data_IF_514789792618
#
_entry.id   IF_514789792618
#
_cell.length_a   1.000
_cell.length_b   1.000
_cell.length_c   1.000
_cell.angle_alpha   90.00
_cell.angle_beta   90.00
_cell.angle_gamma   90.00
#
_symmetry.space_group_name_H-M   'P 1'
#
loop_
_entity.id
_entity.type
_entity.pdbx_description
1 polymer ?
#
# COMPACT_ATOMS: atom_id res chain seq x y z
N UNK A 1 -9.61 7.33 -39.11
CA UNK A 1 -8.73 7.67 -37.82
C UNK A 1 -8.50 6.59 -37.41
N UNK A 2 -7.47 5.79 -38.26
CA UNK A 2 -6.72 4.82 -37.46
C UNK A 2 -6.61 4.67 -35.73
N UNK A 3 -7.35 3.96 -34.96
CA UNK A 3 -7.49 3.76 -33.49
C UNK A 3 -5.93 3.37 -33.18
N UNK A 4 -5.05 4.42 -32.38
CA UNK A 4 -3.89 3.90 -31.48
C UNK A 4 -4.34 3.16 -30.65
N UNK A 5 -3.26 1.99 -30.59
CA UNK A 5 -3.30 1.14 -29.87
C UNK A 5 -2.15 1.75 -28.73
N UNK A 6 -2.33 2.88 -27.80
CA UNK A 6 -1.98 3.20 -26.76
C UNK A 6 -3.02 3.52 -25.51
N UNK A 7 -2.14 3.32 -24.21
CA UNK A 7 -3.32 3.63 -23.09
C UNK A 7 -3.49 4.85 -22.76
N UNK A 8 -4.84 5.06 -22.93
CA UNK A 8 -5.56 5.99 -23.00
C UNK A 8 -6.71 6.22 -22.09
N UNK A 9 -6.80 7.01 -20.82
CA UNK A 9 -8.22 6.95 -19.90
C UNK A 9 -8.78 7.54 -20.17
N UNK A 10 -10.03 6.97 -20.47
CA UNK A 10 -11.65 7.41 -20.36
C UNK A 10 -12.03 8.25 -19.18
N UNK A 11 -11.44 8.05 -17.92
CA UNK A 11 -11.42 8.73 -17.15
C UNK A 11 -10.37 8.49 -15.85
N UNK A 12 -10.51 9.76 -14.44
CA UNK A 12 -9.42 9.32 -13.58
C UNK A 12 -9.74 7.71 -12.75
N UNK A 13 -10.79 7.83 -12.17
CA UNK A 13 -11.40 6.34 -11.91
C UNK A 13 -10.83 4.97 -12.75
N UNK A 14 -10.50 5.06 -13.99
CA UNK A 14 -10.22 3.63 -14.89
C UNK A 14 -8.37 3.66 -14.31
N UNK A 15 -7.70 4.66 -13.74
CA UNK A 15 -6.51 4.38 -13.11
C UNK A 15 -6.09 4.19 -11.96
N UNK A 16 -5.31 3.18 -11.66
CA UNK A 16 -4.76 2.93 -9.92
C UNK A 16 -3.60 3.98 -9.87
N UNK A 17 -2.88 4.05 -11.28
CA UNK A 17 -1.25 4.04 -11.20
C UNK A 17 -0.45 3.44 -10.57
N UNK A 18 -0.91 1.81 -11.00
CA UNK A 18 -0.23 0.77 -10.51
C UNK A 18 1.19 1.62 -11.52
N UNK A 19 1.29 1.82 -12.67
CA UNK A 19 2.73 2.10 -13.61
C UNK A 19 3.17 1.03 -13.96
N UNK A 20 2.23 -0.06 -14.44
CA UNK A 20 2.51 -1.47 -15.53
C UNK A 20 2.58 -0.42 -17.24
N UNK A 21 1.96 -0.13 -17.46
CA UNK A 21 1.82 0.71 -18.89
C UNK A 21 3.30 1.36 -19.28
N UNK A 22 3.74 2.29 -17.75
CA UNK A 22 4.49 2.71 -18.07
C UNK A 22 6.53 1.76 -18.21
N UNK A 23 6.71 0.32 -17.01
CA UNK A 23 7.22 -0.25 -17.05
C UNK A 23 7.24 -1.33 -18.37
N UNK A 24 6.52 -1.67 -19.06
CA UNK A 24 6.27 -2.43 -20.25
C UNK A 24 6.99 -1.72 -21.55
N UNK A 25 6.62 -0.29 -21.54
CA UNK A 25 7.02 0.61 -22.47
C UNK A 25 8.47 0.40 -23.79
N UNK A 26 8.74 -0.16 -24.38
CA UNK A 26 10.19 -0.88 -25.17
C UNK A 26 10.64 0.84 -25.39
N UNK A 27 10.22 2.04 -25.91
CA UNK A 27 10.28 2.92 -26.02
C UNK A 27 10.48 3.74 -24.83
N UNK A 28 9.86 3.53 -24.05
CA UNK A 28 10.27 4.71 -23.08
C UNK A 28 9.05 5.85 -22.62
N UNK A 29 8.18 6.03 -24.09
CA UNK A 29 7.22 7.14 -24.30
C UNK A 29 6.24 7.52 -23.16
N UNK A 30 5.98 6.67 -22.60
CA UNK A 30 4.87 6.34 -21.23
C UNK A 30 6.01 6.93 -19.82
N UNK A 31 5.65 8.24 -19.67
CA UNK A 31 5.75 8.51 -18.09
C UNK A 31 4.47 9.14 -17.10
N UNK A 32 4.98 8.44 -15.75
CA UNK A 32 3.80 8.76 -14.99
C UNK A 32 3.54 10.41 -14.17
N UNK A 33 3.16 11.20 -14.79
CA UNK A 33 2.98 12.40 -14.64
C UNK A 33 1.92 13.20 -13.59
N UNK A 34 2.25 13.74 -12.05
CA UNK A 34 1.12 14.40 -11.44
C UNK A 34 -0.08 14.86 -11.93
N UNK A 35 -0.79 14.64 -11.49
CA UNK A 35 -2.49 15.69 -12.23
C UNK A 35 -2.05 16.86 -10.52
N UNK A 36 -3.55 18.25 -11.25
CA UNK A 36 -3.61 18.99 -10.26
C UNK A 36 -4.03 18.42 -8.65
N UNK A 37 -4.47 17.09 -8.45
CA UNK A 37 -4.98 16.63 -7.18
C UNK A 37 -3.34 15.88 -6.76
N UNK A 38 -2.35 15.88 -7.41
CA UNK A 38 -0.86 14.95 -7.32
C UNK A 38 -0.88 13.62 -7.53
N UNK A 39 -1.48 13.11 -7.67
CA UNK A 39 -1.73 11.66 -8.56
C UNK A 39 -1.02 11.61 -9.62
N UNK A 40 -0.08 10.37 -9.66
CA UNK A 40 0.47 9.82 -10.88
C UNK A 40 -0.56 9.04 -11.95
N UNK A 41 -0.72 10.03 -13.42
CA UNK A 41 -1.44 8.94 -14.93
C UNK A 41 -0.39 9.17 -15.64
N UNK A 42 -0.57 7.90 -16.35
CA UNK A 42 0.36 8.17 -17.62
C UNK A 42 -0.14 9.17 -18.58
N UNK A 43 1.33 9.76 -19.09
CA UNK A 43 1.33 10.50 -20.29
C UNK A 43 2.01 9.85 -21.41
N UNK A 44 1.73 9.85 -22.81
CA UNK A 44 2.02 9.19 -23.98
C UNK A 44 2.99 10.34 -24.53
N UNK A 45 4.30 10.25 -24.40
CA UNK A 45 4.93 10.86 -25.66
C UNK A 45 4.45 10.14 -27.15
N UNK A 46 3.12 10.63 -28.16
CA UNK A 46 2.86 10.29 -29.15
C UNK A 46 4.08 9.72 -30.50
N UNK A 47 4.88 10.92 -30.41
CA UNK A 47 6.05 11.33 -31.44
C UNK A 47 7.09 9.62 -31.56
N UNK A 48 7.45 9.35 -30.01
CA UNK A 48 7.94 8.39 -29.51
C UNK A 48 7.29 7.22 -29.77
N UNK A 49 6.21 6.64 -29.36
CA UNK A 49 5.01 5.81 -29.24
C UNK A 49 5.36 5.05 -30.86
N UNK A 50 5.43 3.89 -30.60
CA UNK A 50 5.21 2.70 -32.08
C UNK A 50 4.06 1.74 -32.18
N UNK A 51 2.65 2.55 -31.52
CA UNK A 51 1.39 1.77 -31.46
C UNK A 51 1.38 0.16 -31.76
N UNK A 52 2.31 -0.35 -30.78
CA UNK A 52 2.66 -1.63 -29.99
C UNK A 52 1.34 -2.35 -29.09
N UNK A 53 0.60 -1.58 -28.84
CA UNK A 53 -0.51 -2.29 -27.42
C UNK A 53 -0.11 -3.00 -26.40
N UNK A 54 1.32 -2.93 -26.21
CA UNK A 54 1.55 -3.52 -24.85
C UNK A 54 1.04 -3.06 -23.98
N UNK A 55 0.98 -1.59 -23.57
CA UNK A 55 0.75 -0.78 -22.31
C UNK A 55 -0.74 -1.49 -22.07
N UNK A 56 -1.77 -1.35 -23.31
CA UNK A 56 -3.15 -1.69 -22.85
C UNK A 56 -2.91 -3.40 -22.49
N UNK A 57 -2.29 -4.21 -23.05
CA UNK A 57 -2.47 -5.54 -22.90
C UNK A 57 -2.12 -5.66 -21.74
N UNK A 58 -1.43 -4.93 -20.59
CA UNK A 58 -0.81 -4.70 -19.27
C UNK A 58 -1.26 -4.19 -18.14
N UNK A 59 -2.69 -3.70 -18.98
CA UNK A 59 -3.45 -2.56 -17.61
C UNK A 59 -4.47 -4.00 -17.03
N UNK A 60 -4.14 -3.35 -15.87
CA UNK A 60 -5.02 -4.32 -15.11
C UNK A 60 -6.48 -4.09 -14.91
N UNK A 61 -6.84 -2.97 -15.15
CA UNK A 61 -8.09 -2.47 -15.24
C UNK A 61 -8.66 -3.00 -16.46
N UNK A 62 -8.02 -2.56 -17.37
CA UNK A 62 -8.60 -2.80 -18.79
C UNK A 62 -8.51 -4.93 -18.57
N UNK A 63 -7.68 -5.28 -18.69
CA UNK A 63 -7.27 -7.05 -18.45
C UNK A 63 -7.63 -7.22 -17.20
N UNK A 64 -8.56 -8.00 -16.30
CA UNK A 64 -8.43 -8.46 -14.64
C UNK A 64 -7.68 -9.71 -15.09
N UNK A 65 -6.25 -9.48 -13.88
CA UNK A 65 -6.11 -10.51 -14.01
C UNK A 65 -6.47 -11.49 -12.99
N UNK A 66 -6.54 -12.82 -12.98
CA UNK A 66 -7.50 -13.96 -12.31
C UNK A 66 -7.01 -14.18 -10.82
N UNK A 67 -8.06 -14.28 -9.98
CA UNK A 67 -7.88 -13.96 -8.79
C UNK A 67 -7.84 -15.49 -8.26
N UNK A 68 -6.77 -15.31 -6.93
CA UNK A 68 -6.59 -16.59 -5.67
C UNK A 68 -8.19 -16.79 -5.40
N UNK A 69 -8.71 -18.00 -5.09
CA UNK A 69 -9.77 -18.80 -3.83
C UNK A 69 -8.67 -18.57 -2.29
N UNK A 70 -9.57 -18.31 -1.57
CA UNK A 70 -9.32 -18.22 -0.04
C UNK A 70 -8.87 -19.51 0.45
N UNK A 71 -8.01 -19.88 0.82
CA UNK A 71 -7.55 -21.11 1.34
C UNK A 71 -7.66 -21.41 3.07
N UNK A 72 -6.91 -20.08 3.80
CA UNK A 72 -7.22 -20.01 5.49
C UNK A 72 -6.93 -18.73 5.64
N UNK A 73 -7.58 -18.61 6.99
CA UNK A 73 -7.32 -17.45 8.02
C UNK A 73 -6.83 -17.59 9.21
N UNK A 74 -6.11 -16.60 9.70
CA UNK A 74 -5.93 -16.43 10.96
C UNK A 74 -5.41 -15.25 11.35
N UNK A 75 -5.65 -15.32 12.52
CA UNK A 75 -4.84 -14.12 13.94
C UNK A 75 -3.49 -14.51 13.97
N UNK A 76 -2.55 -13.67 13.72
CA UNK A 76 -0.96 -13.67 13.69
C UNK A 76 -0.40 -12.84 14.86
N UNK A 77 0.73 -13.46 15.37
CA UNK A 77 1.35 -12.63 16.22
C UNK A 77 2.80 -12.90 16.20
N UNK A 78 4.01 -12.11 15.47
CA UNK A 78 5.16 -12.20 15.36
C UNK A 78 5.35 -12.91 16.99
N UNK A 79 6.82 -13.78 17.56
CA UNK A 79 7.35 -14.27 19.20
C UNK A 79 8.33 -12.78 19.15
N UNK A 80 9.03 -12.13 18.20
CA UNK A 80 9.44 -10.58 18.33
C UNK A 80 8.53 -9.69 19.09
N UNK A 81 9.08 -9.58 20.40
CA UNK A 81 7.91 -7.98 20.43
C UNK A 81 8.51 -6.83 20.12
N UNK A 82 10.01 -6.98 19.62
CA UNK A 82 10.45 -5.24 18.84
C UNK A 82 10.29 -5.42 17.64
N UNK A 83 10.13 -5.94 17.03
CA UNK A 83 9.99 -6.47 15.18
C UNK A 83 7.88 -6.06 15.46
N UNK A 84 7.31 -6.68 16.28
CA UNK A 84 6.35 -6.35 16.76
C UNK A 84 5.33 -4.91 17.01
N UNK A 85 5.91 -4.36 17.83
CA UNK A 85 6.16 -3.20 18.46
C UNK A 85 6.91 -2.16 16.91
N UNK A 86 7.47 -2.33 16.40
CA UNK A 86 7.36 -1.59 15.56
C UNK A 86 6.88 -1.88 14.37
N UNK A 87 6.07 -2.52 14.41
CA UNK A 87 5.66 -2.75 12.91
C UNK A 87 3.86 -2.00 13.22
N UNK A 88 3.17 -2.19 12.17
CA UNK A 88 1.81 -1.30 12.10
C UNK A 88 0.98 -2.75 12.79
N UNK A 89 0.86 -3.77 12.76
CA UNK A 89 0.16 -4.79 13.40
C UNK A 89 0.97 -6.01 13.85
N UNK A 90 0.55 -7.04 13.19
CA UNK A 90 1.16 -8.36 14.47
C UNK A 90 2.55 -8.44 14.06
N UNK A 91 2.98 -8.14 12.83
CA UNK A 91 4.64 -8.57 12.43
C UNK A 91 5.15 -9.26 12.01
N UNK A 92 3.78 -9.36 10.96
CA UNK A 92 4.11 -10.91 10.43
C UNK A 92 4.75 -10.51 8.77
N UNK A 93 4.62 -9.42 8.08
CA UNK A 93 5.67 -8.90 6.81
C UNK A 93 6.96 -9.21 7.23
N UNK A 94 7.88 -9.06 8.64
CA UNK A 94 8.79 -9.16 8.91
C UNK A 94 8.92 -10.64 8.72
N UNK A 95 8.75 -11.65 9.31
CA UNK A 95 8.50 -12.90 9.25
C UNK A 95 8.37 -13.94 8.04
N UNK A 96 7.91 -13.19 7.20
CA UNK A 96 7.93 -13.54 5.37
C UNK A 96 8.97 -12.48 4.62
N UNK A 97 9.55 -11.56 5.16
CA UNK A 97 10.81 -11.04 4.37
C UNK A 97 11.85 -11.84 4.88
N UNK A 98 12.18 -11.69 6.25
CA UNK A 98 13.43 -12.68 6.81
C UNK A 98 13.58 -13.87 6.42
N UNK A 99 12.77 -14.87 5.77
CA UNK A 99 12.44 -15.88 5.21
C UNK A 99 12.85 -15.64 3.79
N UNK A 100 12.54 -14.83 3.03
CA UNK A 100 12.83 -14.57 1.89
C UNK A 100 14.85 -14.26 1.82
N UNK A 101 14.56 -13.31 2.61
CA UNK A 101 15.91 -13.08 2.87
C UNK A 101 17.01 -14.55 2.99
N UNK A 102 16.93 -14.84 4.14
CA UNK A 102 17.89 -15.76 4.72
C UNK A 102 17.96 -16.99 3.31
N UNK A 103 16.85 -16.92 2.38
CA UNK A 103 16.96 -18.03 1.12
C UNK A 103 17.93 -17.24 -0.40
N UNK A 104 18.67 -15.82 0.01
CA UNK A 104 19.22 -15.43 -0.51
C UNK A 104 18.23 -14.56 -1.78
N UNK A 105 17.39 -14.30 -1.51
CA UNK A 105 16.36 -14.00 -2.34
C UNK A 105 16.56 -12.27 -1.97
N UNK A 106 15.17 -11.87 -2.28
CA UNK A 106 15.37 -9.82 -2.39
C UNK A 106 13.80 -9.40 -2.12
N UNK A 107 13.68 -8.38 -1.14
CA UNK A 107 12.57 -7.87 -1.04
C UNK A 107 11.80 -6.60 -1.13
N UNK A 108 10.63 -6.15 -1.99
CA UNK A 108 10.70 -5.06 -2.43
C UNK A 108 9.03 -4.92 -1.62
N UNK A 109 9.06 -3.23 -1.53
CA UNK A 109 7.82 -2.55 -0.84
C UNK A 109 8.22 -1.09 -0.46
N UNK A 110 7.08 -0.69 0.15
CA UNK A 110 7.14 1.09 0.07
C UNK A 110 7.73 1.50 1.24
N UNK A 111 8.92 2.18 0.89
CA UNK A 111 9.47 3.03 1.99
C UNK A 111 9.53 4.64 2.12
N UNK A 112 10.12 5.04 2.70
CA UNK A 112 10.45 6.66 2.72
C UNK A 112 11.52 7.00 2.55
N UNK A 113 11.82 8.11 1.56
CA UNK A 113 13.27 8.31 1.03
C UNK A 113 13.66 9.46 1.99
N UNK A 114 14.56 10.30 1.82
CA UNK A 114 15.27 11.19 2.16
C UNK A 114 14.25 12.78 2.13
N UNK A 115 13.52 12.76 1.79
CA UNK A 115 12.14 14.01 1.30
C UNK A 115 10.81 13.56 1.86
N UNK A 116 11.16 12.54 2.65
CA UNK A 116 9.59 11.55 2.95
C UNK A 116 9.09 11.61 2.27
N UNK A 117 8.88 11.70 0.75
CA UNK A 117 8.40 10.56 0.40
C UNK A 117 8.48 9.05 -0.14
N UNK A 118 6.93 8.26 -0.22
CA UNK A 118 7.09 7.10 -0.54
C UNK A 118 6.99 6.46 -1.79
N UNK A 119 7.75 5.67 -1.70
CA UNK A 119 8.11 5.08 -3.01
C UNK A 119 8.73 3.73 -2.78
N UNK A 120 8.55 2.30 -4.11
CA UNK A 120 8.79 1.08 -3.65
C UNK A 120 10.03 1.17 -3.75
N UNK A 121 11.19 -0.06 -3.11
CA UNK A 121 12.19 0.03 -2.81
C UNK A 121 12.88 -1.47 -2.96
N UNK A 122 14.03 -2.07 -3.05
CA UNK A 122 14.38 -3.20 -2.96
C UNK A 122 15.36 -3.70 -1.91
N UNK A 123 15.40 -4.33 -1.38
CA UNK A 123 16.38 -4.55 -0.31
C UNK A 123 16.54 -5.73 -0.03
N UNK A 124 18.02 -5.99 -0.05
CA UNK A 124 18.63 -8.11 0.01
C UNK A 124 19.38 -7.75 1.02
N UNK A 125 19.39 -7.35 2.52
CA UNK A 125 19.77 -7.44 3.83
C UNK A 125 18.58 -6.87 4.73
N UNK A 126 18.69 -8.20 5.82
CA UNK A 126 17.93 -8.22 6.86
C UNK A 126 18.09 -6.80 7.36
N UNK A 127 19.30 -6.39 7.62
CA UNK A 127 19.66 -4.89 8.50
C UNK A 127 18.92 -3.39 7.82
N UNK A 128 18.47 -3.61 5.91
CA UNK A 128 17.44 -2.71 5.34
C UNK A 128 16.07 -2.95 5.35
N UNK A 129 15.69 -4.25 6.55
CA UNK A 129 14.51 -4.33 6.02
C UNK A 129 13.31 -3.77 7.02
N UNK A 130 14.02 -2.80 8.23
CA UNK A 130 12.90 -1.87 9.19
C UNK A 130 12.58 -0.89 8.05
N UNK A 131 13.19 -0.18 6.84
CA UNK A 131 12.75 0.66 5.98
C UNK A 131 11.70 0.35 5.58
N UNK A 132 11.24 -0.90 5.57
CA UNK A 132 9.61 -1.54 4.45
C UNK A 132 8.52 -1.57 5.70
N UNK A 133 9.15 -1.82 6.91
CA UNK A 133 8.34 -1.92 8.10
C UNK A 133 7.07 -0.74 8.41
N UNK A 134 5.85 -1.01 8.41
CA UNK A 134 5.28 -0.59 8.94
C UNK A 134 4.44 0.17 7.59
N UNK A 135 2.92 0.71 7.91
CA UNK A 135 2.26 1.38 6.80
C UNK A 135 3.11 2.68 6.97
N UNK A 136 2.59 2.90 4.79
CA UNK A 136 2.98 4.30 4.71
C UNK A 136 1.78 4.94 4.13
N UNK A 137 0.45 5.90 4.55
CA UNK A 137 -0.26 6.18 4.10
C UNK A 137 -0.39 7.41 3.32
N UNK A 138 0.24 7.09 2.00
CA UNK A 138 0.72 7.68 0.65
C UNK A 138 0.43 6.71 -0.12
N UNK A 139 0.05 7.39 -1.56
CA UNK A 139 0.53 6.94 -2.59
C UNK A 139 1.87 6.77 -3.07
N UNK A 140 2.62 5.37 -3.20
CA UNK A 140 3.82 4.93 -3.00
C UNK A 140 4.07 5.12 -4.74
N UNK A 141 5.26 5.51 -5.20
CA UNK A 141 5.68 5.71 -6.62
C UNK A 141 6.52 4.46 -7.16
N UNK A 142 5.63 3.66 -7.71
CA UNK A 142 6.47 2.41 -8.34
C UNK A 142 7.64 2.71 -9.17
N UNK A 143 7.65 3.55 -10.10
CA UNK A 143 9.36 3.97 -10.76
C UNK A 143 9.05 2.81 -11.74
N UNK A 144 10.61 2.24 -11.87
CA UNK A 144 11.30 1.33 -12.51
C UNK A 144 11.26 -0.01 -11.65
N UNK A 145 10.84 -0.10 -10.73
CA UNK A 145 11.02 -1.29 -9.64
C UNK A 145 9.98 -2.54 -10.31
N UNK A 146 9.39 -2.66 -11.23
CA UNK A 146 8.75 -3.87 -11.75
C UNK A 146 9.53 -4.71 -12.89
N UNK A 147 10.43 -3.60 -13.28
CA UNK A 147 11.67 -3.99 -14.37
C UNK A 147 12.85 -4.64 -13.56
N UNK A 148 13.18 -4.50 -12.64
CA UNK A 148 14.42 -4.47 -11.84
C UNK A 148 13.54 -6.08 -10.99
N UNK A 149 12.75 -6.10 -10.32
CA UNK A 149 11.90 -7.52 -9.98
C UNK A 149 11.75 -7.97 -11.42
N UNK A 150 11.90 -8.11 -13.00
CA UNK A 150 11.55 -8.96 -13.78
C UNK A 150 13.20 -9.58 -13.98
N UNK A 151 14.29 -8.59 -13.66
CA UNK A 151 15.72 -8.93 -14.21
C UNK A 151 15.98 -10.04 -12.66
N UNK A 152 15.77 -9.64 -12.01
CA UNK A 152 15.70 -10.82 -10.40
C UNK A 152 15.54 -11.96 -10.42
N UNK A 153 14.13 -12.00 -10.93
CA UNK A 153 13.45 -13.50 -11.20
C UNK A 153 14.07 -13.91 -12.31
N UNK A 154 14.60 -13.37 -13.45
CA UNK A 154 15.29 -13.70 -14.57
C UNK A 154 16.31 -14.34 -14.63
N UNK A 155 17.31 -13.86 -13.24
CA UNK A 155 18.09 -14.55 -12.69
C UNK A 155 18.37 -15.67 -11.84
N UNK A 156 16.80 -16.34 -11.49
CA UNK A 156 16.67 -17.30 -10.91
C UNK A 156 16.56 -16.93 -9.19
N UNK A 157 16.69 -15.57 -8.85
CA UNK A 157 16.88 -15.22 -7.36
C UNK A 157 14.91 -15.18 -6.83
N UNK A 158 14.88 -15.81 -5.67
CA UNK A 158 13.39 -15.29 -5.42
C UNK A 158 12.99 -13.87 -4.68
N UNK A 159 12.14 -13.62 -5.01
CA UNK A 159 11.04 -12.27 -4.91
C UNK A 159 10.01 -12.38 -4.01
N UNK A 160 10.21 -11.45 -2.83
CA UNK A 160 8.58 -11.07 -2.13
C UNK A 160 8.56 -9.90 -2.36
N UNK A 161 7.28 -9.55 -3.05
CA UNK A 161 7.03 -8.19 -3.76
C UNK A 161 5.95 -7.86 -2.55
N UNK A 162 5.82 -6.71 -1.80
CA UNK A 162 4.71 -6.21 -1.05
C UNK A 162 4.05 -4.60 -1.57
N UNK A 163 3.06 -4.88 -1.50
CA UNK A 163 2.33 -3.33 -2.01
C UNK A 163 0.83 -3.50 -1.69
N UNK A 164 -0.01 -2.49 -2.64
CA UNK A 164 -1.57 -2.62 -2.52
C UNK A 164 -1.93 -3.64 -3.42
N UNK A 165 -3.39 -3.86 -3.42
CA UNK A 165 -3.94 -4.59 -4.52
C UNK A 165 -3.71 -4.66 -5.94
N UNK A 166 -3.70 -3.29 -5.98
CA UNK A 166 -4.00 -2.60 -7.57
C UNK A 166 -2.37 -2.59 -8.11
N UNK A 167 -1.01 -2.45 -7.28
CA UNK A 167 0.58 -2.60 -7.67
C UNK A 167 0.13 -4.24 -7.70
N UNK A 168 -0.35 -4.90 -7.15
CA UNK A 168 0.32 -6.51 -7.03
C UNK A 168 -0.56 -7.02 -8.80
N UNK A 169 -1.59 -6.34 -9.19
CA UNK A 169 -2.18 -6.51 -10.38
C UNK A 169 -1.35 -5.69 -11.43
N UNK A 170 -0.96 -5.39 -10.92
CA UNK A 170 0.15 -4.37 -12.47
C UNK A 170 1.36 -4.61 -12.54
N UNK A 171 2.06 -5.79 -11.30
CA UNK A 171 3.24 -6.27 -11.32
C UNK A 171 2.80 -7.60 -11.91
N UNK A 172 1.63 -8.04 -11.81
CA UNK A 172 1.51 -9.51 -12.34
C UNK A 172 0.82 -9.67 -13.85
N UNK A 173 0.56 -8.32 -14.27
CA UNK A 173 0.06 -8.22 -15.53
C UNK A 173 1.41 -7.63 -16.34
N UNK A 174 2.20 -7.18 -15.60
CA UNK A 174 3.89 -6.34 -16.49
C UNK A 174 5.33 -8.02 -16.66
N UNK A 175 4.67 -8.66 -15.59
CA UNK A 175 5.09 -9.85 -15.59
C UNK A 175 5.26 -11.50 -16.90
N UNK A 176 3.77 -10.94 -17.15
CA UNK A 176 2.94 -12.00 -18.32
C UNK A 176 3.23 -12.85 -18.07
N UNK A 177 3.93 -13.89 -17.99
CA UNK A 177 3.94 -15.02 -17.07
C UNK A 177 4.27 -15.01 -15.68
N UNK A 178 3.45 -16.15 -15.11
CA UNK A 178 3.76 -16.56 -13.52
C UNK A 178 5.56 -16.89 -13.57
N UNK A 179 5.93 -16.70 -11.63
CA UNK A 179 7.29 -16.87 -11.92
C UNK A 179 6.97 -17.71 -10.55
N UNK A 180 7.44 -18.86 -10.53
CA UNK A 180 7.43 -19.76 -9.18
C UNK A 180 8.71 -19.10 -8.24
N UNK A 181 9.62 -18.36 -8.51
CA UNK A 181 10.39 -17.35 -7.31
C UNK A 181 9.53 -16.24 -6.95
N UNK A 182 8.47 -15.60 -7.48
CA UNK A 182 7.82 -14.76 -7.25
C UNK A 182 6.60 -14.95 -6.09
N UNK A 183 6.88 -14.52 -4.75
CA UNK A 183 6.26 -14.41 -3.50
C UNK A 183 5.57 -13.10 -3.89
N UNK A 184 4.02 -13.00 -3.27
CA UNK A 184 2.93 -11.38 -2.88
C UNK A 184 3.00 -11.46 -2.21
N UNK A 185 2.54 -10.37 -1.62
CA UNK A 185 2.14 -10.11 -0.13
C UNK A 185 1.27 -8.59 -0.27
N UNK A 186 -0.15 -8.61 -0.63
CA UNK A 186 -0.84 -7.41 -0.50
C UNK A 186 -1.15 -7.04 0.75
N UNK A 187 -1.52 -5.82 1.20
CA UNK A 187 -2.55 -5.20 2.66
C UNK A 187 -3.53 -4.96 1.87
N UNK A 188 -4.56 -5.04 3.04
CA UNK A 188 -6.02 -4.62 2.80
C UNK A 188 -5.75 -3.05 2.37
N UNK A 189 -6.41 -2.82 1.47
CA UNK A 189 -6.20 -1.46 1.49
C UNK A 189 -7.74 -0.53 1.56
N UNK A 190 -7.40 0.88 2.56
CA UNK A 190 -8.24 1.45 1.99
C UNK A 190 -8.78 2.30 0.97
N UNK A 191 -7.59 2.84 0.63
CA UNK A 191 -7.49 3.62 -0.55
C UNK A 191 -6.04 4.71 -0.51
N UNK A 192 -5.55 4.91 -1.35
CA UNK A 192 -4.42 5.69 -1.29
C UNK A 192 -3.95 6.83 -1.02
N UNK A 193 -3.84 7.83 -0.25
CA UNK A 193 -3.84 9.54 -0.25
C UNK A 193 -3.14 9.79 -1.51
N UNK A 194 -3.42 11.55 -1.77
CA UNK A 194 -2.64 11.99 -2.44
C UNK A 194 -0.94 12.60 -2.14
N UNK A 195 -0.22 12.24 -2.67
CA UNK A 195 1.18 12.54 -2.10
C UNK A 195 0.99 14.41 -1.65
N UNK A 196 0.05 14.98 -2.73
CA UNK A 196 0.53 16.86 -2.63
C UNK A 196 0.01 16.76 -1.41
N UNK A 197 -1.47 16.69 -1.35
CA UNK A 197 -2.00 16.72 0.33
C UNK A 197 -1.15 15.93 1.39
N UNK A 198 -0.23 15.09 0.99
CA UNK A 198 1.07 14.84 2.23
C UNK A 198 1.71 15.96 2.15
N UNK A 199 2.47 16.05 1.44
CA UNK A 199 3.46 17.52 1.06
C UNK A 199 3.44 18.86 1.48
N UNK A 200 2.16 18.90 1.51
CA UNK A 200 1.00 20.32 2.14
C UNK A 200 1.44 19.86 3.72
N UNK A 201 0.69 19.05 4.13
CA UNK A 201 0.72 18.71 6.02
C UNK A 201 2.04 18.83 6.26
N UNK A 202 3.36 18.12 5.79
CA UNK A 202 4.80 18.63 6.04
C UNK A 202 5.21 19.69 6.30
N UNK A 203 4.57 20.63 5.02
CA UNK A 203 5.03 22.24 4.73
C UNK A 203 4.46 22.63 6.11
N UNK A 204 2.76 22.69 6.22
CA UNK A 204 2.44 23.43 7.21
C UNK A 204 2.78 22.48 8.54
N UNK A 205 3.12 21.25 9.00
CA UNK A 205 4.09 21.62 10.17
C UNK A 205 5.29 22.35 10.71
N UNK A 206 5.69 22.11 9.50
CA UNK A 206 7.41 22.87 8.64
C UNK A 206 7.63 24.25 9.52
N UNK A 207 6.28 24.92 9.12
CA UNK A 207 5.25 26.00 9.01
C UNK A 207 5.55 26.59 10.67
N UNK A 208 4.94 25.83 11.03
CA UNK A 208 4.25 25.78 12.53
C UNK A 208 5.86 25.31 13.25
N UNK A 209 6.49 24.74 12.92
CA UNK A 209 7.81 24.05 13.96
C UNK A 209 8.82 25.53 13.71
N UNK A 210 9.20 26.33 12.52
CA UNK A 210 10.11 26.92 12.01
C UNK A 210 11.33 26.01 11.72
N UNK A 211 10.82 24.96 11.53
CA UNK A 211 12.18 23.94 11.17
C UNK A 211 11.61 22.54 10.05
N UNK A 212 12.15 21.72 9.32
CA UNK A 212 11.73 21.06 8.48
C UNK A 212 11.09 19.67 9.17
N UNK A 213 10.22 18.87 8.70
CA UNK A 213 10.12 17.59 9.49
C UNK A 213 10.65 16.63 8.89
N UNK A 214 11.39 15.64 9.75
CA UNK A 214 12.85 15.00 9.38
C UNK A 214 12.41 13.36 9.89
N UNK A 215 11.19 13.00 10.47
CA UNK A 215 10.45 11.87 10.39
C UNK A 215 8.99 11.67 10.85
N UNK A 216 8.56 10.40 10.01
CA UNK A 216 6.67 10.33 10.03
C UNK A 216 6.74 8.83 10.64
N UNK A 217 6.15 8.51 11.75
CA UNK A 217 5.65 7.44 11.58
C UNK A 217 4.08 7.39 12.06
N UNK A 218 3.73 6.74 10.99
CA UNK A 218 2.12 6.74 10.61
C UNK A 218 1.33 5.28 11.99
N UNK A 219 2.14 5.33 12.54
CA UNK A 219 1.30 3.45 13.59
C UNK A 219 2.37 3.55 14.69
N UNK A 220 2.45 4.76 15.37
CA UNK A 220 3.02 4.19 16.80
C UNK A 220 2.35 3.53 17.74
N UNK A 221 2.76 2.77 18.35
CA UNK A 221 2.04 2.06 19.27
C UNK A 221 2.53 2.37 20.86
N UNK A 222 3.02 3.40 21.49
CA UNK A 222 3.13 4.04 22.67
C UNK A 222 2.74 3.80 23.46
N UNK A 223 1.09 4.24 22.98
CA UNK A 223 0.11 4.56 23.86
C UNK A 223 -1.13 2.83 23.38
N UNK A 224 -0.64 1.66 23.09
CA UNK A 224 -0.98 0.63 22.61
C UNK A 224 -1.47 0.38 21.11
N UNK A 225 -1.85 -0.57 20.89
CA UNK A 225 -1.83 -0.67 19.14
C UNK A 225 -3.73 -0.08 18.61
N UNK A 226 -4.52 -0.33 19.35
CA UNK A 226 -5.60 0.53 19.46
C UNK A 226 -6.18 1.91 19.44
N UNK A 227 -5.02 2.61 20.25
CA UNK A 227 -4.78 3.92 20.16
C UNK A 227 -3.60 4.49 19.69
N UNK A 228 -3.13 3.84 18.48
CA UNK A 228 -2.12 4.12 18.07
C UNK A 228 -1.96 5.41 17.34
N UNK A 229 -1.26 6.07 17.34
CA UNK A 229 -0.88 7.62 16.99
C UNK A 229 -0.14 7.62 15.47
N UNK A 230 -0.35 8.65 14.67
CA UNK A 230 0.11 8.85 13.30
C UNK A 230 1.01 10.55 13.98
N UNK A 231 2.43 9.87 14.12
CA UNK A 231 3.69 11.13 14.79
C UNK A 231 4.81 11.92 13.56
N UNK A 232 4.79 13.00 13.70
CA UNK A 232 5.47 14.00 12.89
C UNK A 232 6.98 14.44 13.65
N UNK A 233 7.87 14.36 13.31
CA UNK A 233 8.95 14.90 14.06
C UNK A 233 9.82 15.60 13.34
N UNK A 234 10.21 17.02 14.10
CA UNK A 234 11.26 17.62 13.11
C UNK A 234 12.33 17.79 14.47
N UNK A 235 13.98 18.43 14.20
CA UNK A 235 14.57 18.32 14.81
C UNK A 235 14.03 18.34 16.53
N UNK A 236 13.22 19.80 16.92
CA UNK A 236 13.48 19.57 18.26
C UNK A 236 11.87 19.32 18.73
N UNK A 237 10.59 19.27 17.47
CA UNK A 237 9.35 19.56 18.24
C UNK A 237 8.64 17.79 17.78
N UNK A 238 8.09 17.87 17.83
CA UNK A 238 6.97 16.48 18.08
C UNK A 238 5.51 16.79 17.40
N UNK A 239 5.06 16.81 16.39
CA UNK A 239 3.66 16.60 16.51
C UNK A 239 2.69 15.47 16.31
N UNK A 240 1.03 15.60 16.42
CA UNK A 240 0.65 14.62 16.01
C UNK A 240 -0.32 13.82 17.46
N UNK A 241 -1.63 13.23 16.99
CA UNK A 241 -2.35 12.66 17.44
C UNK A 241 -3.19 11.21 16.73
N UNK A 242 -4.13 10.95 17.68
CA UNK A 242 -4.51 9.75 17.42
C UNK A 242 -5.07 9.88 16.10
N UNK A 243 -5.07 8.88 15.55
CA UNK A 243 -5.57 8.63 13.96
C UNK A 243 -6.84 9.56 13.56
N UNK A 244 -7.57 9.39 14.73
CA UNK A 244 -8.86 10.05 14.34
C UNK A 244 -9.06 11.54 14.99
N UNK A 245 -7.78 12.06 15.18
CA UNK A 245 -7.70 13.88 15.54
C UNK A 245 -6.77 14.15 14.65
N UNK A 246 -5.50 13.38 14.49
CA UNK A 246 -4.88 14.11 13.29
C UNK A 246 -5.05 14.54 12.19
N UNK A 247 -4.95 15.51 11.70
CA UNK A 247 -5.29 15.97 10.27
C UNK A 247 -5.56 15.48 9.12
N UNK A 248 -4.20 15.14 8.96
CA UNK A 248 -4.00 14.59 7.65
C UNK A 248 -4.89 13.13 8.02
N UNK A 249 -4.59 12.55 8.79
CA UNK A 249 -5.34 10.92 8.90
C UNK A 249 -6.58 11.75 9.03
N UNK A 250 -7.47 12.29 9.24
CA UNK A 250 -9.21 12.60 9.01
C UNK A 250 -9.17 12.65 7.91
N UNK A 251 -8.53 13.47 6.97
CA UNK A 251 -8.88 13.61 5.88
C UNK A 251 -8.75 12.21 4.89
N UNK A 252 -8.21 11.40 4.79
CA UNK A 252 -7.17 10.11 4.82
C UNK A 252 -8.97 9.26 5.25
N UNK A 253 -8.79 9.15 6.34
CA UNK A 253 -10.07 8.06 6.71
C UNK A 253 -11.34 8.45 6.16
N UNK A 254 -11.48 9.69 6.41
CA UNK A 254 -13.39 9.75 5.56
C UNK A 254 -13.19 9.92 4.17
N UNK A 255 -12.42 9.52 3.07
CA UNK A 255 -12.28 9.44 1.87
C UNK A 255 -12.03 10.31 1.34
N UNK A 256 -11.70 11.38 1.71
CA UNK A 256 -11.32 13.01 0.98
C UNK A 256 -10.13 13.24 0.26
N UNK A 257 -9.14 12.87 0.64
CA UNK A 257 -7.93 12.82 -0.05
C UNK A 257 -7.53 11.81 -0.91
N UNK A 258 -8.25 10.50 -1.17
CA UNK A 258 -7.84 9.44 -1.59
C UNK A 258 -7.84 9.54 -3.27
N UNK A 259 -7.18 8.48 -4.28
CA UNK A 259 -7.48 9.03 -5.76
C UNK A 259 -8.71 8.29 -5.71
N UNK A 260 -9.52 8.86 -6.90
CA UNK A 260 -10.61 9.04 -8.09
C UNK A 260 -10.86 6.97 -7.69
N UNK A 261 -9.92 6.38 -8.44
CA UNK A 261 -10.07 5.09 -8.43
C UNK A 261 -10.46 4.01 -7.07
N UNK A 262 -10.08 4.78 -6.07
CA UNK A 262 -10.22 3.78 -4.59
C UNK A 262 -11.86 3.58 -4.31
N UNK A 263 -12.76 4.64 -4.95
CA UNK A 263 -13.89 5.06 -4.64
C UNK A 263 -14.85 3.72 -5.01
N UNK A 264 -14.29 3.06 -6.09
CA UNK A 264 -15.35 2.12 -7.07
C UNK A 264 -13.63 0.80 -6.98
N UNK A 265 -13.11 0.54 -6.17
CA UNK A 265 -12.03 -0.45 -6.49
C UNK A 265 -11.78 -1.81 -6.76
N UNK A 266 -11.71 -1.81 -7.96
CA UNK A 266 -11.66 -3.04 -9.03
C UNK A 266 -10.62 -4.45 -7.91
N UNK A 267 -9.82 -4.24 -7.43
CA UNK A 267 -9.06 -4.99 -6.85
C UNK A 267 -9.67 -5.25 -4.93
N UNK A 268 -10.49 -4.36 -4.46
CA UNK A 268 -10.77 -4.57 -3.53
C UNK A 268 -12.06 -5.18 -3.38
N UNK A 269 -12.06 -6.47 -3.09
CA UNK A 269 -12.76 -7.73 -3.01
C UNK A 269 -12.54 -8.77 -1.94
N UNK A 270 -13.51 -9.87 -1.85
CA UNK A 270 -13.11 -11.08 -1.01
C UNK A 270 -11.74 -11.91 -1.59
N UNK A 271 -11.47 -11.33 -2.78
CA UNK A 271 -10.77 -12.78 -3.45
C UNK A 271 -9.06 -11.76 -3.63
N UNK A 272 -8.38 -12.40 -3.70
CA UNK A 272 -6.48 -11.13 -3.74
C UNK A 272 -6.22 -12.11 -4.88
N UNK A 273 -5.32 -10.92 -5.39
CA UNK A 273 -4.09 -11.52 -6.76
C UNK A 273 -2.90 -12.03 -5.67
N UNK A 274 -2.80 -11.69 -4.91
CA UNK A 274 -1.54 -11.64 -3.78
C UNK A 274 -1.91 -13.23 -3.43
N UNK A 275 -0.53 -13.90 -2.95
CA UNK A 275 -0.04 -15.21 -2.17
C UNK A 275 -0.34 -15.27 -1.01
N UNK A 276 -0.76 -13.63 -0.26
CA UNK A 276 -0.87 -13.74 0.99
C UNK A 276 -1.75 -11.84 1.12
N UNK A 277 -2.85 -12.03 1.71
CA UNK A 277 -3.16 -10.42 2.18
C UNK A 277 -2.66 -10.74 3.47
N UNK A 278 -2.73 -9.64 4.00
CA UNK A 278 -2.24 -8.87 5.74
C UNK A 278 -3.02 -8.00 6.19
N UNK A 279 -3.66 -7.92 6.94
CA UNK A 279 -4.58 -6.68 7.51
C UNK A 279 -4.20 -6.43 8.66
N UNK A 280 -4.77 -5.07 9.47
CA UNK A 280 -5.34 -5.39 11.12
C UNK A 280 -6.41 -6.17 11.44
N UNK A 281 -6.31 -7.01 12.82
CA UNK A 281 -7.12 -7.87 12.69
C UNK A 281 -8.38 -6.96 13.94
N UNK A 282 -8.59 -6.15 13.14
CA UNK A 282 -9.79 -5.25 14.18
C UNK A 282 -10.97 -6.45 14.86
N UNK A 283 -11.43 -5.75 16.32
CA UNK A 283 -12.47 -6.84 16.95
C UNK A 283 -11.69 -7.55 17.40
N UNK A 284 -10.67 -8.42 17.35
CA UNK A 284 -9.97 -9.28 17.69
C UNK A 284 -10.01 -9.36 19.60
N UNK A 285 -10.23 -8.23 19.97
CA UNK A 285 -10.27 -8.34 21.95
C UNK A 285 -12.12 -8.59 21.92
N UNK A 286 -12.92 -8.50 21.15
CA UNK A 286 -14.08 -8.83 21.16
C UNK A 286 -14.22 -10.09 20.88
N UNK A 287 -13.56 -10.89 19.79
CA UNK A 287 -13.96 -11.97 19.59
C UNK A 287 -12.88 -13.43 19.72
N UNK A 288 -11.99 -12.95 20.45
CA UNK A 288 -10.80 -13.54 21.26
C UNK A 288 -10.14 -12.93 21.96
N UNK A 289 -10.76 -12.38 23.36
CA UNK A 289 -9.89 -11.68 24.50
C UNK A 289 -8.82 -12.29 24.76
N UNK A 290 -8.39 -13.72 24.74
CA UNK A 290 -7.42 -14.01 25.45
C UNK A 290 -6.37 -14.44 24.33
N UNK A 291 -6.92 -13.85 23.04
CA UNK A 291 -5.44 -13.67 22.12
C UNK A 291 -5.29 -11.92 21.76
N UNK A 292 -5.51 -11.32 22.57
CA UNK A 292 -5.56 -9.72 22.08
C UNK A 292 -4.70 -9.19 23.39
N UNK A 293 -3.47 -8.84 23.23
CA UNK A 293 -2.50 -8.05 24.48
C UNK A 293 -2.19 -6.91 24.03
N UNK A 294 -2.76 -5.77 22.89
CA UNK A 294 -2.94 -4.42 22.60
C UNK A 294 -1.35 -4.01 21.92
N UNK A 295 -0.64 -5.12 21.79
CA UNK A 295 0.47 -4.51 20.79
C UNK A 295 0.19 -5.07 19.06
N UNK A 296 -1.08 -5.54 19.01
CA UNK A 296 -1.09 -5.54 17.49
C UNK A 296 -1.55 -7.27 17.23
N UNK A 297 -2.63 -7.11 16.28
CA UNK A 297 -2.69 -9.11 15.51
C UNK A 297 -2.84 -9.00 14.16
N UNK A 298 -1.80 -9.32 13.23
CA UNK A 298 -2.37 -9.43 11.76
C UNK A 298 -3.40 -10.56 11.78
N UNK A 299 -4.40 -9.95 10.77
CA UNK A 299 -5.29 -10.98 10.18
C UNK A 299 -4.41 -11.13 8.54
N UNK A 300 -4.44 -12.57 8.73
CA UNK A 300 -3.45 -13.48 7.75
C UNK A 300 -4.30 -14.21 6.71
N UNK A 301 -4.41 -13.25 5.47
CA UNK A 301 -5.37 -14.17 4.52
C UNK A 301 -4.46 -15.16 3.40
N UNK A 302 -4.68 -16.80 3.42
CA UNK A 302 -3.55 -17.29 2.43
C UNK A 302 -4.79 -17.59 1.31
N UNK A 303 -3.65 -16.97 0.42
CA UNK A 303 -4.26 -16.99 -1.05
C UNK A 303 -3.72 -18.03 -1.81
N UNK A 304 -2.77 -18.92 -1.71
CA UNK A 304 -2.94 -19.91 -2.58
C UNK A 304 -1.51 -20.68 -2.05
N UNK A 305 -1.26 -21.86 -2.49
CA UNK A 305 -0.39 -23.01 -1.82
C UNK A 305 1.11 -22.17 -1.62
N UNK A 306 1.50 -21.57 -2.61
CA UNK A 306 2.90 -20.64 -2.39
C UNK A 306 2.76 -20.20 -0.99
N UNK A 307 1.82 -18.78 -0.78
CA UNK A 307 1.34 -18.53 0.50
C UNK A 307 1.01 -19.58 1.48
N UNK A 308 0.33 -20.71 1.70
CA UNK A 308 1.02 -21.86 2.57
C UNK A 308 1.94 -22.66 3.08
N UNK A 309 2.71 -22.23 2.07
CA UNK A 309 4.18 -22.47 2.27
C UNK A 309 5.02 -22.30 3.16
N UNK A 310 4.87 -20.19 2.58
CA UNK A 310 5.65 -19.52 3.20
C UNK A 310 5.04 -19.13 5.03
N UNK A 311 3.83 -19.61 4.95
CA UNK A 311 3.24 -19.22 6.02
C UNK A 311 3.63 -20.46 7.36
N UNK A 312 3.58 -21.53 6.71
CA UNK A 312 4.00 -22.73 7.52
C UNK A 312 5.94 -22.65 7.64
N UNK A 313 6.47 -22.06 6.72
CA UNK A 313 8.33 -21.77 7.35
C UNK A 313 8.41 -20.84 8.25
N UNK A 314 7.28 -20.17 8.37
CA UNK A 314 7.35 -19.01 9.68
C UNK A 314 6.99 -19.43 10.98
N UNK A 315 5.80 -20.38 10.93
CA UNK A 315 4.93 -20.58 11.82
C UNK A 315 5.69 -21.03 13.18
N UNK A 316 6.67 -21.47 13.69
CA UNK A 316 7.49 -21.79 14.40
C UNK A 316 7.97 -19.86 15.44
N UNK A 317 8.19 -18.99 14.38
CA UNK A 317 8.24 -17.92 14.91
C UNK A 317 7.26 -16.91 15.11
N UNK A 318 5.55 -17.47 15.04
CA UNK A 318 4.62 -16.80 15.24
C UNK A 318 3.65 -17.74 16.47
N UNK A 319 2.57 -16.58 16.94
CA UNK A 319 1.82 -16.97 17.58
C UNK A 319 0.21 -17.11 16.12
N UNK A 320 -0.38 -18.24 15.84
CA UNK A 320 -1.19 -18.14 14.78
C UNK A 320 -2.34 -18.75 15.64
N UNK A 321 -3.72 -18.16 15.70
CA UNK A 321 -5.04 -18.02 15.81
C UNK A 321 -5.80 -18.60 14.45
N UNK A 322 -6.24 -19.89 14.38
CA UNK A 322 -6.97 -20.29 13.20
C UNK A 322 -8.63 -19.44 12.87
N UNK A 323 -8.75 -19.16 12.29
CA UNK A 323 -10.56 -18.16 12.42
C UNK A 323 -10.96 -18.29 10.98
N UNK A 324 -12.09 -17.89 10.70
CA UNK A 324 -12.60 -17.65 9.15
C UNK A 324 -12.74 -16.22 8.34
N UNK A 325 -13.25 -16.27 7.38
CA UNK A 325 -13.18 -14.57 6.81
C UNK A 325 -14.39 -13.63 7.47
N UNK A 326 -15.23 -14.50 7.96
CA UNK A 326 -16.82 -13.54 8.52
C UNK A 326 -15.82 -12.83 9.55
N UNK A 327 -15.42 -13.48 10.22
CA UNK A 327 -15.09 -12.74 11.26
C UNK A 327 -13.74 -12.11 11.23
N UNK A 328 -12.93 -12.26 10.59
CA UNK A 328 -11.50 -11.68 10.51
C UNK A 328 -12.19 -9.85 9.64
N UNK A 329 -13.46 -10.08 8.82
CA UNK A 329 -13.89 -9.06 8.30
C UNK A 329 -15.27 -8.11 9.40
N UNK A 330 -15.41 -8.65 10.05
CA UNK A 330 -16.91 -7.71 10.76
C UNK A 330 -16.48 -6.24 11.35
N UNK A 331 -14.80 -6.37 11.65
CA UNK A 331 -14.86 -4.93 12.38
C UNK A 331 -13.57 -3.95 11.19
N UNK A 332 -13.82 -5.05 9.94
CA UNK A 332 -12.76 -3.94 9.16
C UNK A 332 -12.97 -4.42 7.51
N UNK A 333 -14.06 -3.30 7.49
CA UNK A 333 -15.57 -3.34 6.41
C UNK A 333 -13.95 -3.30 4.77
N UNK A 334 -12.75 -2.62 4.94
CA UNK A 334 -12.23 -2.90 3.69
C UNK A 334 -11.45 -4.03 3.12
N UNK A 335 -11.44 -4.99 4.32
CA UNK A 335 -11.59 -6.88 3.70
C UNK A 335 -12.27 -6.95 2.56
N UNK A 336 -13.31 -6.44 2.81
CA UNK A 336 -14.44 -6.92 1.52
C UNK A 336 -14.90 -6.17 0.96
N UNK A 337 -14.72 -4.90 1.05
CA UNK A 337 -15.40 -4.30 0.00
C UNK A 337 -14.44 -2.89 -0.09
N UNK A 338 -14.61 -2.13 -1.26
CA UNK A 338 -14.54 -0.08 -1.15
C UNK A 338 -15.06 0.46 -0.42
N UNK A 339 -14.51 1.91 -0.14
CA UNK A 339 -15.43 3.09 0.55
C UNK A 339 -15.80 3.56 -0.02
N UNK A 340 -16.88 4.12 -0.66
CA UNK A 340 -17.18 5.70 -1.17
C UNK A 340 -15.85 7.18 -0.85
N UNK A 341 -16.15 7.18 -2.14
CA UNK A 341 -15.46 8.85 -1.75
C UNK A 341 -16.08 10.01 -1.23
N UNK A 342 -15.92 10.52 -0.44
CA UNK A 342 -16.90 11.82 0.14
C UNK A 342 -17.35 12.75 -1.14
N UNK A 343 -18.23 12.96 -0.48
CA UNK A 343 -19.11 13.37 -1.35
C UNK A 343 -18.40 15.07 -1.84
N UNK A 344 -17.46 15.63 -0.58
CA UNK A 344 -16.84 17.15 -0.42
C UNK A 344 -15.64 17.04 -1.23
N UNK A 345 -15.42 15.93 -1.85
CA UNK A 345 -13.75 15.76 -2.21
C UNK A 345 -13.29 16.58 -3.31
N UNK A 346 -14.64 16.79 -4.03
CA UNK A 346 -14.45 17.68 -5.39
C UNK A 346 -13.81 19.45 -5.11
N UNK A 347 -14.78 19.75 -4.08
CA UNK A 347 -14.83 20.83 -3.26
C UNK A 347 -12.90 21.01 -2.38
N UNK A 348 -12.75 19.64 -1.35
CA UNK A 348 -11.89 19.98 -1.09
C UNK A 348 -10.59 20.03 -1.81
N UNK A 349 -10.38 19.53 -3.19
CA UNK A 349 -8.97 19.42 -4.46
C UNK A 349 -9.17 20.76 -4.77
N UNK A 350 -10.68 21.54 -4.52
CA UNK A 350 -10.71 22.66 -5.87
C UNK A 350 -10.13 23.75 -4.97
N UNK A 351 -10.32 23.90 -3.97
CA UNK A 351 -9.58 24.62 -2.71
C UNK A 351 -8.64 24.75 -1.79
N UNK A 352 -8.05 23.27 -2.31
CA UNK A 352 -6.72 23.24 -1.61
C UNK A 352 -5.60 23.54 -1.50
N UNK A 353 -4.89 24.58 -2.48
CA UNK A 353 -4.35 25.59 -1.93
C UNK A 353 -4.46 27.00 -1.50
N UNK A 354 -5.98 27.47 -1.45
CA UNK A 354 -6.57 28.46 -0.70
C UNK A 354 -6.66 27.82 0.85
N UNK A 355 -6.99 26.88 1.81
CA UNK A 355 -7.05 26.55 3.29
C UNK A 355 -5.59 25.95 3.16
N UNK A 356 -5.34 25.76 4.43
CA UNK A 356 -4.50 25.16 5.32
C UNK A 356 -5.41 23.84 5.78
N UNK A 357 -5.20 22.68 5.93
CA UNK A 357 -5.52 21.40 5.87
C UNK A 357 -6.49 21.51 7.21
N UNK A 358 -5.89 21.98 8.36
CA UNK A 358 -6.86 22.16 9.47
C UNK A 358 -8.03 22.79 9.04
N UNK A 359 -8.02 24.11 8.43
CA UNK A 359 -9.70 24.67 7.64
C UNK A 359 -10.53 23.35 6.77
N UNK A 360 -9.48 22.65 6.19
CA UNK A 360 -10.23 22.06 5.22
C UNK A 360 -11.04 21.31 6.01
N UNK A 361 -10.37 20.65 6.91
CA UNK A 361 -11.21 19.18 8.27
C UNK A 361 -12.57 20.27 8.07
N UNK A 362 -12.15 21.24 9.06
CA UNK A 362 -13.96 22.19 9.50
C UNK A 362 -14.42 22.69 8.42
N UNK A 363 -13.77 22.51 6.95
CA UNK A 363 -14.89 23.00 6.30
C UNK A 363 -15.92 21.76 5.56
N UNK A 364 -14.94 20.47 5.37
CA UNK A 364 -15.23 19.37 4.98
C UNK A 364 -15.91 18.17 5.42
N UNK A 365 -15.71 18.33 7.30
CA UNK A 365 -15.89 16.97 8.00
C UNK A 365 -16.30 17.48 8.91
N UNK A 366 -16.96 19.12 9.55
CA UNK A 366 -17.87 19.31 10.25
C UNK A 366 -18.59 20.12 9.81
#
# INVERSE_FOLDING_TARGET
>A
MEVKDMIELSSKQNCTGCSACANICPRGCIRMTADEEGFLYPKVNEEMCMDCGLCENVCPMLHKPQQHELLAVYGAKNNDDAVRFTSSSGGMFTLFAEEILQQGGVVVGAALDEQLAVQHVLVDSIADLPKLRGSKYVQSKIGKIYSEVRQILRAGRKVLFSGTPCQIAGLKKYLVKPSENLLTVDVVCHGVPSPKVYHKHLQELAQEAGEPVVQVKFRDKAKGWKQGETLFFTEHQRFGASKRQETYMRLFLNNISIRPSCGECAFNNKRSLADITIADYWGIDKQYPEFDDDKGVTLVLVNSEAGAELLAQVKDKAELLTTDFAKGAEYNVAVSKSLPLNPKRAFFFEHLDEYTLKEMVERCLE
#
